data_IF_253441535787
#
_entry.id   IF_253441535787
#
_cell.length_a   1.000
_cell.length_b   1.000
_cell.length_c   1.000
_cell.angle_alpha   90.00
_cell.angle_beta   90.00
_cell.angle_gamma   90.00
#
_symmetry.space_group_name_H-M   'P 1'
#
loop_
_entity.id
_entity.type
_entity.pdbx_description
1 polymer ?
#
# COMPACT_ATOMS: atom_id res chain seq x y z
N UNK A 1 17.21 -12.84 11.52
CA UNK A 1 16.69 -12.42 11.06
C UNK A 1 15.73 -11.97 11.99
N UNK A 2 15.92 -10.43 11.70
CA UNK A 2 14.93 -9.70 12.49
C UNK A 2 14.26 -8.66 11.66
N UNK A 3 13.06 -8.40 11.74
CA UNK A 3 11.90 -7.19 11.08
C UNK A 3 12.65 -6.35 11.79
N UNK A 4 12.72 -4.80 10.78
CA UNK A 4 13.38 -3.66 11.45
C UNK A 4 11.97 -2.84 11.48
N UNK A 5 11.83 -2.85 10.77
CA UNK A 5 10.86 -1.13 9.86
C UNK A 5 9.41 -1.68 9.60
N UNK A 6 8.88 -1.02 9.21
CA UNK A 6 7.59 -1.19 8.30
C UNK A 6 7.95 0.10 7.23
N UNK A 7 8.39 -0.27 5.81
CA UNK A 7 8.48 0.19 4.67
C UNK A 7 7.92 0.94 4.41
N UNK A 8 6.36 0.19 4.37
CA UNK A 8 5.64 0.96 3.43
C UNK A 8 4.06 0.60 3.80
N UNK A 9 2.72 1.19 3.67
CA UNK A 9 1.57 0.58 3.78
C UNK A 9 0.76 0.72 2.47
N UNK A 10 0.29 -0.51 2.05
CA UNK A 10 -0.68 -0.42 0.97
C UNK A 10 -2.12 -0.36 1.27
N UNK A 11 -2.94 0.54 0.76
CA UNK A 11 -4.46 0.49 1.34
C UNK A 11 -4.99 0.39 0.02
N UNK A 12 -6.29 -0.42 0.52
CA UNK A 12 -6.89 -0.63 -1.23
C UNK A 12 -8.52 -0.12 -0.45
N UNK A 13 -8.50 0.57 -1.82
CA UNK A 13 -9.69 1.72 -1.47
C UNK A 13 -10.60 2.00 -2.78
N UNK A 14 -11.82 2.25 -3.25
CA UNK A 14 -12.67 2.96 -4.02
C UNK A 14 -11.85 3.61 -5.06
N UNK A 15 -11.23 4.74 -4.49
CA UNK A 15 -10.90 5.68 -5.19
C UNK A 15 -9.88 6.35 -4.65
N UNK A 16 -8.40 6.11 -5.28
CA UNK A 16 -6.90 6.36 -4.70
C UNK A 16 -6.54 7.77 -4.53
N UNK A 17 -7.22 8.21 -6.11
CA UNK A 17 -6.95 10.15 -5.93
C UNK A 17 -7.74 10.57 -5.07
N UNK A 18 -9.13 10.43 -4.97
CA UNK A 18 -9.81 11.03 -3.87
C UNK A 18 -9.34 10.53 -1.98
N UNK A 19 -8.90 9.23 -1.62
CA UNK A 19 -8.09 9.06 -0.70
C UNK A 19 -7.38 10.08 -0.38
N UNK A 20 -6.20 9.59 -1.36
CA UNK A 20 -5.65 11.08 -1.24
C UNK A 20 -5.29 12.08 -1.17
N UNK A 21 -6.69 12.72 -1.70
CA UNK A 21 -6.73 14.34 -1.30
C UNK A 21 -7.49 14.75 -0.22
N UNK A 22 -8.07 13.63 0.86
CA UNK A 22 -8.45 13.31 1.53
C UNK A 22 -7.51 13.19 3.04
N UNK A 23 -6.36 12.71 2.92
CA UNK A 23 -4.70 11.95 3.57
C UNK A 23 -4.37 13.55 3.40
N UNK A 24 -4.19 14.27 2.19
CA UNK A 24 -2.97 15.52 2.17
C UNK A 24 -3.89 16.53 2.91
N UNK A 25 -5.12 16.35 3.05
CA UNK A 25 -6.26 17.55 3.58
C UNK A 25 -6.06 17.24 4.96
N UNK A 26 -6.51 16.39 5.48
CA UNK A 26 -6.72 16.26 6.90
C UNK A 26 -5.58 15.86 7.95
N UNK A 27 -4.88 14.82 7.02
CA UNK A 27 -3.33 14.93 7.91
C UNK A 27 -2.28 15.13 7.91
N UNK A 28 -2.01 16.22 6.39
CA UNK A 28 -1.29 16.92 5.67
C UNK A 28 0.42 15.90 5.35
N UNK A 29 -0.31 14.66 4.69
CA UNK A 29 0.10 13.85 3.69
C UNK A 29 1.00 15.00 2.34
N UNK A 30 2.13 14.19 2.03
CA UNK A 30 2.54 14.86 0.58
C UNK A 30 2.68 13.71 -0.75
N UNK A 31 2.41 14.08 -1.44
CA UNK A 31 2.75 13.33 -2.75
C UNK A 31 4.17 12.74 -2.84
N UNK A 32 4.45 11.49 -3.42
CA UNK A 32 5.58 11.28 -3.55
C UNK A 32 5.43 10.84 -5.18
N UNK A 33 6.18 11.69 -5.90
CA UNK A 33 5.90 11.35 -7.32
C UNK A 33 6.99 10.88 -8.25
N UNK A 34 8.24 10.70 -7.29
CA UNK A 34 9.31 9.74 -7.38
C UNK A 34 9.37 8.56 -7.83
N UNK A 35 7.96 8.10 -7.30
CA UNK A 35 7.74 6.63 -6.98
C UNK A 35 7.27 6.13 -8.58
N UNK A 36 7.99 4.83 -8.74
CA UNK A 36 7.63 4.10 -10.09
C UNK A 36 5.93 4.01 -10.11
N UNK A 37 5.76 3.94 -11.41
CA UNK A 37 3.97 4.01 -11.87
C UNK A 37 3.72 3.22 -11.87
N UNK A 38 2.29 2.76 -11.55
CA UNK A 38 1.31 1.62 -11.36
C UNK A 38 1.75 0.52 -12.30
N UNK A 39 1.40 -0.80 -11.99
CA UNK A 39 0.65 -2.09 -12.68
C UNK A 39 -0.10 -1.51 -13.35
N UNK A 40 -0.48 -2.39 -14.54
CA UNK A 40 -1.52 -1.98 -15.72
C UNK A 40 -3.05 -2.24 -14.83
N UNK A 41 -3.93 -1.70 -15.12
CA UNK A 41 -5.50 -1.73 -14.66
C UNK A 41 -5.64 -1.29 -13.07
N UNK A 42 -4.54 -0.61 -12.62
CA UNK A 42 -4.75 -0.37 -11.26
C UNK A 42 -4.14 1.26 -10.95
N UNK A 43 -4.93 1.87 -10.24
CA UNK A 43 -4.21 3.26 -10.25
C UNK A 43 -3.66 3.18 -8.82
N UNK A 44 -2.67 3.75 -8.83
CA UNK A 44 -1.37 3.62 -7.40
C UNK A 44 -1.21 5.30 -7.02
N UNK A 45 -1.49 6.03 -6.18
CA UNK A 45 -0.68 7.56 -6.05
C UNK A 45 0.24 6.75 -3.90
N UNK A 46 1.69 7.08 -4.60
CA UNK A 46 2.45 7.16 -3.04
C UNK A 46 1.76 8.45 -1.78
N UNK A 47 2.52 8.63 -0.87
CA UNK A 47 2.28 9.74 -0.01
C UNK A 47 2.98 8.64 0.84
N UNK A 48 4.09 10.55 1.31
CA UNK A 48 4.53 10.68 2.56
C UNK A 48 4.29 11.24 3.62
N UNK A 49 4.33 11.19 4.76
CA UNK A 49 4.62 12.32 6.25
C UNK A 49 6.06 11.66 6.76
N UNK A 50 6.84 12.75 6.61
CA UNK A 50 7.99 12.24 7.78
C UNK A 50 8.97 10.87 7.11
N UNK A 51 8.29 9.71 7.55
CA UNK A 51 8.92 8.51 7.45
C UNK A 51 7.70 7.61 7.44
N UNK A 52 6.53 7.60 7.39
CA UNK A 52 5.25 7.20 6.86
C UNK A 52 5.11 7.14 5.77
N UNK A 53 5.14 6.04 5.16
CA UNK A 53 5.11 5.60 3.69
C UNK A 53 3.63 4.85 3.31
N UNK A 54 2.73 5.43 2.30
CA UNK A 54 1.24 5.14 2.07
C UNK A 54 1.39 5.38 0.40
N UNK A 55 0.64 3.57 0.04
CA UNK A 55 0.66 3.40 -1.50
C UNK A 55 -1.41 3.04 -1.35
N UNK A 56 -1.54 3.79 -1.79
CA UNK A 56 -3.35 4.01 -2.26
C UNK A 56 -3.38 3.03 -3.19
N UNK A 57 -4.38 1.84 -3.56
CA UNK A 57 -4.87 1.14 -4.62
C UNK A 57 -5.96 1.12 -4.75
N UNK A 58 -6.44 1.69 -5.93
CA UNK A 58 -8.01 1.23 -6.81
C UNK A 58 -7.61 0.71 -8.23
N UNK A 59 -8.60 -0.20 -8.17
CA UNK A 59 -8.86 -0.69 -9.44
C UNK A 59 -10.28 -0.62 -9.96
N UNK A 60 -10.59 -0.15 -11.15
CA UNK A 60 -11.89 -0.73 -11.93
C UNK A 60 -12.22 -1.94 -12.64
N UNK A 61 -11.13 -2.33 -12.27
CA UNK A 61 -11.61 -4.31 -12.99
C UNK A 61 -12.18 -5.25 -11.90
N UNK A 62 -13.36 -5.53 -11.49
CA UNK A 62 -13.91 -5.82 -10.52
C UNK A 62 -13.13 -7.86 -10.69
N UNK A 63 -12.63 -8.13 -11.35
CA UNK A 63 -11.77 -9.40 -11.49
C UNK A 63 -10.03 -8.68 -10.53
N UNK A 64 -9.52 -7.70 -10.51
CA UNK A 64 -8.21 -7.14 -9.73
C UNK A 64 -8.78 -7.67 -8.34
N UNK A 65 -7.51 -8.10 -7.92
CA UNK A 65 -7.24 -8.22 -6.35
C UNK A 65 -7.65 -7.14 -5.46
N UNK A 66 -7.60 -6.12 -5.79
CA UNK A 66 -7.86 -4.42 -5.08
C UNK A 66 -9.24 -4.60 -5.36
N UNK A 67 -10.02 -4.70 -6.18
CA UNK A 67 -11.55 -4.35 -6.56
C UNK A 67 -11.78 -5.41 -5.62
N UNK A 68 -11.94 -6.61 -5.35
CA UNK A 68 -12.03 -8.20 -4.56
C UNK A 68 -12.14 -7.78 -3.28
N UNK A 69 -10.56 -7.00 -2.79
CA UNK A 69 -10.33 -6.90 -1.48
C UNK A 69 -11.37 -5.78 -1.18
N UNK A 70 -11.75 -4.59 -1.93
CA UNK A 70 -12.42 -3.49 -1.37
C UNK A 70 -14.53 -3.91 -1.05
N UNK A 71 -14.33 -4.94 -2.23
CA UNK A 71 -15.50 -5.42 -2.24
C UNK A 71 -16.12 -6.48 -1.12
N UNK A 72 -15.00 -7.43 -0.41
CA UNK A 72 -15.01 -7.72 0.67
C UNK A 72 -14.99 -7.41 2.19
N UNK A 73 -14.25 -6.33 2.35
CA UNK A 73 -13.71 -5.74 3.22
C UNK A 73 -14.22 -4.09 3.33
N UNK A 74 -14.22 -3.82 2.50
CA UNK A 74 -14.33 -1.94 2.46
C UNK A 74 -13.27 -1.47 2.31
N UNK A 75 -12.59 -0.28 2.45
CA UNK A 75 -11.39 0.50 1.96
C UNK A 75 -10.48 -0.25 3.41
N UNK A 76 -9.58 -0.31 2.89
CA UNK A 76 -8.41 -0.97 4.12
C UNK A 76 -7.28 -1.06 4.18
N UNK A 77 -6.44 -1.28 5.00
CA UNK A 77 -5.14 -1.97 5.20
C UNK A 77 -5.14 -2.71 4.37
N UNK A 78 -4.31 -2.84 3.32
CA UNK A 78 -3.98 -4.77 2.49
C UNK A 78 -3.07 -5.09 2.65
N UNK A 79 -1.87 -4.58 3.04
CA UNK A 79 -0.46 -4.85 2.79
C UNK A 79 0.25 -4.08 4.08
N UNK A 80 1.10 -4.71 5.16
CA UNK A 80 2.20 -3.93 6.09
C UNK A 80 3.65 -4.48 5.18
N UNK A 81 4.15 -3.62 4.72
CA UNK A 81 5.38 -4.03 4.12
C UNK A 81 6.74 -3.93 4.84
N UNK A 82 7.28 -5.21 4.98
CA UNK A 82 8.51 -4.97 6.31
C UNK A 82 9.69 -4.94 5.44
N UNK A 83 10.61 -4.08 6.19
CA UNK A 83 11.83 -4.12 6.14
C UNK A 83 12.89 -5.37 6.57
N UNK A 84 13.37 -5.90 5.82
CA UNK A 84 14.02 -6.87 6.43
C UNK A 84 15.93 -6.42 5.79
N UNK A 85 17.01 -7.33 6.45
CA UNK A 85 18.08 -7.53 5.59
C UNK A 85 18.28 -8.61 4.93
N UNK A 86 17.21 -9.59 4.91
CA UNK A 86 16.83 -10.94 4.15
C UNK A 86 15.79 -11.14 3.39
N UNK A 87 15.11 -10.34 2.79
CA UNK A 87 13.96 -11.11 2.76
C UNK A 87 13.45 -11.88 2.42
N UNK A 88 14.39 -13.23 1.75
CA UNK A 88 14.13 -14.23 1.01
C UNK A 88 14.13 -15.69 2.61
N UNK A 89 15.22 -14.98 3.72
CA UNK A 89 14.99 -15.59 4.65
C UNK A 89 14.12 -15.16 5.83
N UNK A 90 13.58 -14.30 5.57
CA UNK A 90 12.44 -13.62 6.58
C UNK A 90 11.15 -14.58 5.53
N UNK A 91 11.15 -14.96 4.57
CA UNK A 91 10.10 -15.56 3.99
C UNK A 91 9.88 -16.91 4.27
N UNK A 92 11.21 -17.45 4.16
CA UNK A 92 11.58 -18.90 4.40
C UNK A 92 10.83 -19.10 5.92
N UNK A 93 11.21 -18.16 6.19
CA UNK A 93 11.43 -18.93 7.97
C UNK A 93 9.70 -18.33 8.55
N UNK A 94 9.02 -17.25 7.58
CA UNK A 94 7.49 -17.29 8.08
C UNK A 94 6.37 -18.39 7.51
N UNK A 95 7.27 -19.18 6.54
CA UNK A 95 6.15 -20.34 5.56
C UNK A 95 6.99 -21.63 6.68
N UNK A 96 7.33 -21.41 7.52
CA UNK A 96 8.01 -22.83 8.41
C UNK A 96 7.31 -22.53 9.31
N UNK A 97 6.20 -22.04 9.98
CA UNK A 97 5.53 -21.57 11.51
C UNK A 97 3.79 -21.14 11.14
#
# INVERSE_FOLDING_TARGET
MSIQTITHVEYHCADAARTAAELQTGFGFLRDSDQPGCKPGVQTVHLHQGTIRLRLHSSENTDDPVARYVERHGEGVAVLALGCTDPQAALERAERH
#
